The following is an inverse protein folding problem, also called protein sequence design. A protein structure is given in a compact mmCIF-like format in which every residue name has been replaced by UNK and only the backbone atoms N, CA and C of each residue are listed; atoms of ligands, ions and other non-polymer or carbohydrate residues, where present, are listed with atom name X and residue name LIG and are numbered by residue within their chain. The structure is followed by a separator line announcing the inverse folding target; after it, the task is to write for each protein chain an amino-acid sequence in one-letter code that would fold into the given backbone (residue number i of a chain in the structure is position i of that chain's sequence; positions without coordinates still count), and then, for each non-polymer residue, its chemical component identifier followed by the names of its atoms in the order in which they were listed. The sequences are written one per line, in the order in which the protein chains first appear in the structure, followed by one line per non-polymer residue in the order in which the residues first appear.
data_IF_593743397087
#
_entry.id   IF_593743397087
#
_cell.length_a   1.000
_cell.length_b   1.000
_cell.length_c   1.000
_cell.angle_alpha   90.00
_cell.angle_beta   90.00
_cell.angle_gamma   90.00
#
_symmetry.space_group_name_H-M   'P 1'
#
loop_
_entity.id
_entity.type
_entity.pdbx_description
1 polymer ?
#
# COMPACT_ATOMS: atom_id res chain seq x y z
N UNK A 1 72.73 44.48 51.18
CA UNK A 1 72.72 46.40 50.63
C UNK A 1 72.57 46.53 49.19
N UNK A 2 72.11 46.98 48.34
CA UNK A 2 71.18 48.13 48.82
C UNK A 2 69.95 47.81 48.14
N UNK A 3 68.70 48.50 49.26
CA UNK A 3 67.62 48.70 48.56
C UNK A 3 67.25 49.62 47.48
N UNK A 4 66.22 49.02 46.57
CA UNK A 4 65.33 50.34 45.78
C UNK A 4 64.03 50.26 46.06
N UNK A 5 62.99 50.91 46.46
CA UNK A 5 61.46 51.04 46.53
C UNK A 5 61.13 51.70 45.27
N UNK A 6 60.29 50.86 44.17
CA UNK A 6 59.20 51.45 43.51
C UNK A 6 57.97 51.54 43.40
N UNK A 7 57.35 52.66 42.84
CA UNK A 7 55.77 53.22 43.36
C UNK A 7 55.02 52.32 42.88
N UNK A 8 53.74 52.44 43.31
CA UNK A 8 52.67 51.40 42.79
C UNK A 8 52.29 52.60 41.91
N UNK A 9 51.80 51.96 40.96
CA UNK A 9 50.36 52.65 40.14
C UNK A 9 49.25 51.26 40.33
N UNK A 10 48.17 51.47 40.39
CA UNK A 10 46.89 51.05 40.57
C UNK A 10 46.00 51.46 38.83
N UNK A 11 45.84 49.90 38.27
CA UNK A 11 45.57 50.33 36.58
C UNK A 11 44.17 49.51 37.22
N UNK A 12 43.39 50.45 36.63
CA UNK A 12 41.66 49.96 37.02
C UNK A 12 41.52 49.34 35.76
N UNK A 13 41.63 48.36 35.73
CA UNK A 13 40.69 47.43 34.61
C UNK A 13 39.34 47.26 34.80
N UNK A 14 38.46 47.63 33.85
CA UNK A 14 36.85 47.78 33.52
C UNK A 14 37.00 45.70 33.35
N UNK A 15 36.48 45.03 33.59
CA UNK A 15 35.76 43.82 32.94
C UNK A 15 34.95 43.75 32.22
N UNK A 16 34.71 44.25 30.99
CA UNK A 16 33.38 43.97 30.50
C UNK A 16 33.07 42.26 30.37
N UNK A 17 32.06 42.16 31.29
CA UNK A 17 31.65 40.90 31.10
C UNK A 17 30.06 41.37 30.02
N UNK A 18 30.47 40.48 28.86
CA UNK A 18 30.29 39.80 27.46
C UNK A 18 28.68 39.12 27.85
N UNK A 19 28.09 39.09 28.13
CA UNK A 19 26.40 38.80 28.04
C UNK A 19 26.33 37.84 26.77
N UNK A 20 26.66 36.76 26.05
CA UNK A 20 26.56 36.33 25.33
C UNK A 20 24.95 35.85 25.31
N UNK A 21 24.09 36.43 24.27
CA UNK A 21 22.50 36.41 24.47
C UNK A 21 23.13 34.29 23.49
N UNK A 22 22.77 33.63 23.96
CA UNK A 22 22.50 32.12 23.48
C UNK A 22 21.02 32.12 23.07
N UNK A 23 20.81 32.91 21.63
CA UNK A 23 19.42 32.55 20.86
C UNK A 23 19.40 30.83 20.99
N UNK A 24 18.68 29.93 21.83
CA UNK A 24 18.08 28.64 21.24
C UNK A 24 17.40 28.92 20.48
N UNK A 25 17.63 28.62 19.33
CA UNK A 25 16.29 28.43 17.97
C UNK A 25 15.94 26.83 18.19
N UNK A 26 14.84 26.76 19.33
CA UNK A 26 13.49 26.17 18.94
C UNK A 26 13.25 25.51 17.70
N UNK A 27 13.71 24.89 17.18
CA UNK A 27 13.32 24.51 15.93
C UNK A 27 11.88 23.80 16.57
N UNK A 28 10.95 24.60 16.36
CA UNK A 28 9.57 24.15 17.21
C UNK A 28 9.32 22.77 15.74
N UNK A 29 8.99 21.65 16.36
CA UNK A 29 7.96 20.73 15.44
C UNK A 29 6.79 20.83 14.85
N UNK A 30 6.57 21.20 13.78
CA UNK A 30 4.86 21.76 13.08
C UNK A 30 4.07 20.93 14.28
N UNK A 31 3.26 21.05 15.45
CA UNK A 31 2.17 20.67 15.91
C UNK A 31 1.30 20.18 14.53
N UNK A 32 0.78 19.13 14.59
CA UNK A 32 -0.62 18.82 14.04
C UNK A 32 -1.64 19.90 13.91
N UNK A 33 -2.17 20.37 12.24
CA UNK A 33 -2.89 21.37 12.40
C UNK A 33 -4.59 21.22 11.91
N UNK A 34 -4.99 20.93 12.51
CA UNK A 34 -7.01 21.10 11.75
C UNK A 34 -7.09 22.21 10.91
N UNK A 35 -7.29 22.34 9.83
CA UNK A 35 -7.99 23.40 9.56
C UNK A 35 -9.42 23.52 10.13
N UNK A 36 -9.47 24.70 10.08
CA UNK A 36 -10.41 25.87 10.50
C UNK A 36 -11.50 25.66 9.58
N UNK A 37 -11.02 26.22 8.04
CA UNK A 37 -11.62 26.68 6.87
C UNK A 37 -11.57 25.28 6.05
N UNK A 38 -13.19 25.01 5.32
CA UNK A 38 -12.50 23.69 4.04
C UNK A 38 -12.42 24.05 2.94
N UNK A 39 -12.03 25.50 2.76
CA UNK A 39 -11.09 26.03 1.40
C UNK A 39 -9.57 26.37 2.08
N UNK A 40 -8.92 25.49 3.35
CA UNK A 40 -8.04 26.42 3.81
C UNK A 40 -6.35 25.57 2.58
N UNK A 41 -6.04 26.00 2.47
CA UNK A 41 -4.55 24.93 1.38
C UNK A 41 -3.59 25.36 2.48
N UNK A 42 -3.41 23.86 2.73
CA UNK A 42 -2.50 23.37 3.56
C UNK A 42 -1.37 22.84 3.62
N UNK A 43 -1.25 23.00 1.77
CA UNK A 43 0.00 22.35 1.36
C UNK A 43 0.20 23.11 -0.11
N UNK A 44 0.78 23.23 -0.89
CA UNK A 44 0.77 23.48 -2.36
C UNK A 44 1.96 22.42 -3.01
N UNK A 45 1.19 21.28 -3.48
CA UNK A 45 2.43 19.84 -4.11
C UNK A 45 3.22 20.70 -5.22
N UNK A 46 5.06 20.79 -4.98
CA UNK A 46 6.06 21.35 -6.37
C UNK A 46 5.50 19.97 -7.02
N UNK A 47 4.94 20.62 -8.31
CA UNK A 47 4.97 19.92 -9.37
C UNK A 47 5.91 20.31 -10.32
N UNK A 48 6.78 18.85 -10.66
CA UNK A 48 8.06 18.73 -11.50
C UNK A 48 7.57 19.51 -13.04
N UNK A 49 8.86 20.66 -13.37
CA UNK A 49 8.36 20.81 -14.75
C UNK A 49 8.43 19.92 -15.97
N UNK A 50 7.45 19.69 -16.74
CA UNK A 50 7.18 18.61 -17.65
C UNK A 50 6.84 17.46 -17.33
N UNK A 51 6.22 17.32 -15.86
CA UNK A 51 5.50 16.04 -15.49
C UNK A 51 4.26 15.71 -16.36
N UNK A 52 4.22 14.93 -17.46
CA UNK A 52 2.85 14.03 -17.68
C UNK A 52 1.83 14.15 -17.15
N UNK A 53 1.80 13.65 -15.86
CA UNK A 53 0.88 13.54 -15.11
C UNK A 53 0.31 14.93 -14.42
N UNK A 54 1.04 15.55 -14.27
CA UNK A 54 0.20 16.93 -13.62
C UNK A 54 -0.70 18.09 -14.94
N UNK A 55 0.48 17.97 -16.44
CA UNK A 55 -0.31 17.91 -17.31
C UNK A 55 -1.53 17.48 -17.90
N UNK A 56 -2.11 15.96 -17.79
CA UNK A 56 -3.25 15.46 -17.88
C UNK A 56 -3.94 16.05 -17.13
N UNK A 57 -3.72 15.93 -15.47
CA UNK A 57 -4.81 16.74 -14.34
C UNK A 57 -5.24 17.78 -14.79
N UNK A 58 -4.31 18.74 -15.17
CA UNK A 58 -4.60 20.14 -15.49
C UNK A 58 -5.80 19.91 -17.06
N UNK A 59 -5.84 19.50 -17.54
CA UNK A 59 -6.47 19.44 -18.80
C UNK A 59 -8.01 19.10 -18.01
N UNK A 60 -7.88 17.81 -17.20
CA UNK A 60 -9.19 16.96 -16.88
C UNK A 60 -9.97 18.06 -16.11
N UNK A 61 -8.96 18.92 -15.08
CA UNK A 61 -9.44 20.01 -13.99
C UNK A 61 -9.93 21.16 -15.09
N UNK A 62 -9.59 21.37 -15.98
CA UNK A 62 -10.54 22.49 -16.61
C UNK A 62 -11.41 22.00 -17.50
N UNK A 63 -11.63 21.02 -18.08
CA UNK A 63 -12.80 20.51 -18.28
C UNK A 63 -13.83 20.16 -17.92
N UNK A 64 -13.96 19.61 -15.93
CA UNK A 64 -14.42 19.59 -15.71
C UNK A 64 -15.22 20.89 -15.03
N UNK A 65 -14.52 22.04 -14.44
CA UNK A 65 -14.54 23.43 -14.47
C UNK A 65 -15.54 24.19 -15.36
N UNK A 66 -15.09 24.07 -16.83
CA UNK A 66 -16.37 24.34 -17.96
C UNK A 66 -17.39 23.63 -17.86
N UNK A 67 -17.51 22.16 -17.71
CA UNK A 67 -18.95 21.79 -17.46
C UNK A 67 -19.28 20.45 -16.29
N UNK A 68 -19.53 21.29 -15.20
CA UNK A 68 -19.15 20.53 -13.74
C UNK A 68 -20.44 19.59 -13.39
N UNK A 69 -21.33 19.83 -14.71
CA UNK A 69 -22.58 18.72 -14.66
C UNK A 69 -22.29 17.82 -15.80
N UNK A 70 -21.46 17.48 -16.13
CA UNK A 70 -21.18 16.53 -17.60
C UNK A 70 -20.36 15.04 -17.21
N UNK A 71 -21.26 13.97 -16.96
CA UNK A 71 -20.74 12.97 -16.09
C UNK A 71 -19.46 12.14 -16.65
N UNK A 72 -19.84 12.47 -17.95
CA UNK A 72 -18.17 11.99 -18.52
C UNK A 72 -16.96 12.80 -18.14
N UNK A 73 -17.16 14.29 -18.11
CA UNK A 73 -16.07 14.94 -17.66
C UNK A 73 -15.54 14.53 -16.41
N UNK A 74 -16.64 14.41 -15.44
CA UNK A 74 -16.49 14.28 -14.02
C UNK A 74 -16.01 12.69 -14.05
N UNK A 75 -16.35 11.17 -14.71
CA UNK A 75 -15.89 10.73 -14.62
C UNK A 75 -14.39 10.10 -15.12
N UNK A 76 -14.35 10.91 -16.01
CA UNK A 76 -12.37 10.92 -16.51
C UNK A 76 -11.82 11.65 -15.57
N UNK A 77 -11.63 12.81 -14.82
CA UNK A 77 -11.00 13.30 -14.02
C UNK A 77 -10.72 12.08 -12.82
N UNK A 78 -12.16 11.97 -12.04
CA UNK A 78 -12.05 10.79 -11.01
C UNK A 78 -11.38 9.74 -11.29
N UNK A 79 -11.27 8.65 -12.60
CA UNK A 79 -10.75 7.43 -13.09
C UNK A 79 -9.37 8.40 -12.91
N UNK A 80 -8.41 9.33 -13.50
CA UNK A 80 -7.24 9.84 -13.52
C UNK A 80 -6.75 9.82 -11.95
N UNK A 81 -7.47 10.45 -11.03
CA UNK A 81 -7.55 10.76 -9.65
C UNK A 81 -7.17 9.22 -9.39
N UNK A 82 -7.80 8.33 -9.31
CA UNK A 82 -7.42 6.79 -8.99
C UNK A 82 -6.61 6.11 -9.58
N UNK A 83 -6.33 6.28 -10.74
CA UNK A 83 -4.93 5.87 -11.49
C UNK A 83 -3.41 6.39 -11.36
N UNK A 84 -3.67 7.93 -10.83
CA UNK A 84 -2.79 7.97 -10.04
C UNK A 84 -2.79 7.52 -8.41
N UNK A 85 -3.52 7.10 -7.69
CA UNK A 85 -3.86 6.75 -6.52
C UNK A 85 -2.87 5.69 -6.49
N UNK A 86 -3.19 4.63 -7.22
CA UNK A 86 -2.65 3.32 -7.43
C UNK A 86 -0.96 3.48 -7.63
N UNK A 87 -1.02 4.36 -8.61
CA UNK A 87 0.65 4.37 -9.65
C UNK A 87 1.68 4.95 -8.18
N UNK A 88 1.14 5.74 -7.65
CA UNK A 88 2.10 6.20 -6.74
C UNK A 88 1.71 6.04 -5.17
N UNK A 89 1.26 5.48 -5.07
CA UNK A 89 0.85 5.10 -3.86
C UNK A 89 0.10 6.23 -2.67
N UNK A 90 -0.19 7.11 -3.14
CA UNK A 90 -1.03 8.34 -2.26
C UNK A 90 -2.22 8.57 -2.22
N UNK A 91 -2.97 8.55 -0.96
CA UNK A 91 -3.93 8.01 -0.90
C UNK A 91 -4.58 9.45 -1.11
N UNK A 92 -3.92 10.42 -1.10
CA UNK A 92 -4.71 11.72 -1.61
C UNK A 92 -5.74 12.35 -2.65
N UNK A 93 -5.09 11.34 -3.82
CA UNK A 93 -5.81 11.46 -4.70
C UNK A 93 -7.56 10.70 -4.49
N UNK A 94 -7.05 9.33 -3.95
CA UNK A 94 -8.66 8.84 -3.43
C UNK A 94 -9.44 10.21 -2.78
N UNK A 95 -9.10 10.69 -1.78
CA UNK A 95 -9.73 11.93 -1.29
C UNK A 95 -10.03 13.11 -2.42
N UNK A 96 -9.48 13.17 -3.52
CA UNK A 96 -9.98 14.56 -4.58
C UNK A 96 -11.08 13.74 -5.39
N UNK A 97 -10.99 12.17 -5.66
CA UNK A 97 -11.93 11.59 -6.41
C UNK A 97 -13.46 11.48 -5.89
N UNK A 98 -13.03 11.22 -4.47
CA UNK A 98 -14.54 11.15 -3.98
C UNK A 98 -14.93 12.44 -3.69
N UNK A 99 -14.55 13.21 -3.26
CA UNK A 99 -15.33 14.42 -3.02
C UNK A 99 -15.62 15.24 -4.51
N UNK A 100 -14.71 14.75 -5.54
CA UNK A 100 -15.12 15.14 -6.83
C UNK A 100 -17.35 14.16 -7.10
N UNK A 101 -16.65 13.40 -7.19
CA UNK A 101 -18.00 12.86 -6.96
C UNK A 101 -19.12 12.72 -6.52
N UNK A 102 -18.86 13.25 -5.15
CA UNK A 102 -19.87 13.44 -3.95
C UNK A 102 -20.49 14.99 -4.38
N UNK A 103 -19.59 15.83 -5.09
CA UNK A 103 -20.05 16.99 -5.47
C UNK A 103 -20.86 17.07 -6.79
N UNK A 104 -21.36 15.47 -7.85
CA UNK A 104 -21.43 15.85 -8.67
C UNK A 104 -23.62 15.88 -8.46
N UNK A 105 -23.99 17.09 -8.88
CA UNK A 105 -25.58 16.78 -8.71
C UNK A 105 -26.07 16.41 -9.61
N UNK A 106 -25.53 15.25 -10.42
CA UNK A 106 -27.03 13.97 -11.16
C UNK A 106 -26.75 12.46 -10.60
N UNK A 107 -27.48 11.99 -11.25
CA UNK A 107 -27.85 10.57 -11.15
C UNK A 107 -26.51 9.90 -11.68
N UNK A 108 -25.72 9.00 -10.91
CA UNK A 108 -24.31 8.46 -10.90
C UNK A 108 -24.72 6.96 -12.08
N UNK A 109 -23.70 7.36 -13.64
CA UNK A 109 -23.66 6.73 -14.34
C UNK A 109 -22.76 5.42 -13.75
N UNK A 110 -22.86 4.29 -14.75
CA UNK A 110 -22.55 3.21 -14.69
C UNK A 110 -20.29 3.31 -14.23
N UNK A 111 -20.20 4.35 -15.09
CA UNK A 111 -18.81 4.71 -14.63
C UNK A 111 -18.28 5.72 -13.87
N UNK A 112 -19.14 6.02 -13.43
CA UNK A 112 -19.24 7.01 -12.01
C UNK A 112 -19.64 6.38 -10.46
N UNK A 113 -20.06 4.84 -11.19
CA UNK A 113 -20.86 3.96 -9.86
C UNK A 113 -19.42 2.99 -9.67
N UNK A 114 -18.88 2.54 -10.78
CA UNK A 114 -17.98 1.97 -10.89
C UNK A 114 -16.71 2.57 -10.27
N UNK A 115 -15.89 3.55 -10.35
CA UNK A 115 -15.05 4.47 -9.85
C UNK A 115 -15.56 4.90 -8.48
N UNK A 116 -16.96 5.17 -7.96
CA UNK A 116 -17.09 4.92 -6.56
C UNK A 116 -16.80 3.45 -5.90
N UNK A 117 -17.19 2.53 -6.71
CA UNK A 117 -16.89 1.48 -6.37
C UNK A 117 -15.27 1.05 -5.96
N UNK A 118 -14.67 1.53 -7.03
CA UNK A 118 -12.83 1.63 -7.29
C UNK A 118 -12.39 2.89 -5.48
N UNK A 119 -12.99 3.50 -5.48
CA UNK A 119 -12.58 4.15 -3.95
C UNK A 119 -12.77 3.59 -2.75
N UNK A 120 -14.34 2.93 -2.37
CA UNK A 120 -14.57 2.09 -1.43
C UNK A 120 -14.01 1.14 -1.45
N UNK A 121 -13.59 0.04 -2.44
CA UNK A 121 -13.07 -1.02 -2.17
C UNK A 121 -11.19 -0.61 -1.55
N UNK A 122 -10.93 0.77 -1.93
CA UNK A 122 -9.38 0.99 -1.75
C UNK A 122 -9.48 1.43 -0.19
N UNK A 123 -10.75 1.57 0.34
CA UNK A 123 -11.00 1.79 1.89
C UNK A 123 -11.43 0.87 2.42
N UNK A 124 -11.34 -0.67 2.23
CA UNK A 124 -11.82 -1.77 2.76
C UNK A 124 -13.33 -1.17 2.70
N UNK A 125 -14.14 -0.86 1.89
CA UNK A 125 -15.99 -0.70 2.21
C UNK A 125 -16.09 -2.34 1.24
N UNK A 126 -15.88 -2.86 1.26
CA UNK A 126 -16.26 -4.06 0.31
C UNK A 126 -17.52 -4.23 0.07
N UNK A 127 -18.21 -4.30 1.19
CA UNK A 127 -19.71 -3.95 1.01
C UNK A 127 -20.57 -3.08 0.17
N UNK A 128 -19.97 -2.01 0.44
CA UNK A 128 -20.65 -0.91 0.20
C UNK A 128 -20.00 -0.71 -1.49
N UNK A 129 -18.47 -1.62 -1.95
CA UNK A 129 -17.98 -1.20 -3.26
C UNK A 129 -18.56 -2.29 -4.15
N UNK A 130 -19.10 -4.04 -3.17
CA UNK A 130 -19.68 -4.62 -4.25
C UNK A 130 -21.27 -4.12 -4.80
N UNK A 131 -21.80 -3.03 -3.58
CA UNK A 131 -23.16 -2.45 -4.39
C UNK A 131 -22.93 -1.23 -5.39
N UNK A 132 -21.84 -0.90 -5.77
CA UNK A 132 -21.77 0.11 -6.76
C UNK A 132 -21.03 -0.75 -7.74
N UNK A 133 -20.27 -1.53 -7.28
CA UNK A 133 -20.03 -2.19 -8.62
C UNK A 133 -21.17 -3.38 -9.54
N UNK A 134 -22.07 -3.60 -8.50
CA UNK A 134 -23.90 -4.31 -9.35
C UNK A 134 -24.43 -3.00 -9.70
N UNK A 135 -24.09 -2.53 -9.03
CA UNK A 135 -25.29 -1.07 -9.68
C UNK A 135 -24.62 -0.79 -11.21
N UNK A 136 -23.45 -0.74 -11.24
CA UNK A 136 -22.61 -0.41 -12.73
C UNK A 136 -22.91 -1.52 -13.30
N UNK A 137 -22.75 -2.78 -13.27
CA UNK A 137 -23.12 -4.02 -14.25
C UNK A 137 -24.54 -3.78 -14.41
N UNK A 138 -25.75 -3.90 -13.76
CA UNK A 138 -26.97 -3.73 -13.89
C UNK A 138 -27.39 -2.47 -14.88
N UNK A 139 -26.89 -1.52 -15.25
CA UNK A 139 -26.47 -0.28 -16.04
C UNK A 139 -26.07 -0.39 -17.22
N UNK A 140 -25.02 -1.08 -17.07
CA UNK A 140 -23.53 -1.86 -18.53
C UNK A 140 -23.65 -3.02 -17.96
N UNK A 141 -24.40 -4.32 -18.61
CA UNK A 141 -24.33 -5.48 -18.57
C UNK A 141 -22.49 -6.41 -19.03
N UNK A 142 -21.96 -5.98 -20.16
CA UNK A 142 -20.66 -5.96 -20.52
C UNK A 142 -19.55 -5.22 -19.89
N UNK A 143 -19.44 -4.52 -18.70
CA UNK A 143 -18.93 -3.51 -17.95
C UNK A 143 -17.95 -4.66 -17.55
N UNK A 144 -16.72 -5.09 -17.58
CA UNK A 144 -15.92 -6.26 -17.46
C UNK A 144 -14.74 -6.06 -16.64
N UNK A 145 -14.18 -4.42 -16.53
CA UNK A 145 -13.78 -3.54 -15.11
C UNK A 145 -14.41 -4.23 -13.79
N UNK A 146 -15.87 -3.81 -14.13
CA UNK A 146 -16.04 -3.75 -12.63
C UNK A 146 -16.40 -5.51 -12.09
N UNK A 147 -16.92 -6.19 -13.40
CA UNK A 147 -16.76 -8.03 -12.75
C UNK A 147 -15.53 -7.88 -12.66
N UNK A 148 -14.21 -7.51 -12.72
CA UNK A 148 -12.98 -7.80 -12.75
C UNK A 148 -12.65 -7.44 -10.95
N UNK A 149 -13.13 -6.22 -10.61
CA UNK A 149 -13.14 -5.75 -9.26
C UNK A 149 -13.85 -6.65 -8.34
N UNK A 150 -15.71 -7.04 -8.94
CA UNK A 150 -16.04 -8.13 -8.11
C UNK A 150 -15.32 -9.22 -7.46
N UNK A 151 -14.33 -9.78 -8.65
CA UNK A 151 -13.72 -11.39 -8.19
C UNK A 151 -12.45 -10.70 -7.77
N UNK A 152 -12.03 -9.62 -7.46
CA UNK A 152 -10.99 -9.16 -6.58
C UNK A 152 -10.94 -8.69 -5.35
N UNK A 153 -12.19 -8.27 -5.03
CA UNK A 153 -13.08 -7.90 -3.76
C UNK A 153 -13.48 -9.33 -3.34
N UNK A 154 -13.67 -10.71 -3.84
CA UNK A 154 -14.20 -11.83 -3.55
C UNK A 154 -12.63 -12.66 -3.07
N UNK A 155 -11.71 -12.25 -3.46
CA UNK A 155 -10.35 -12.86 -3.61
C UNK A 155 -9.56 -12.26 -2.48
N UNK A 156 -10.29 -11.18 -2.17
CA UNK A 156 -9.35 -10.34 -0.96
C UNK A 156 -10.05 -10.88 0.22
N UNK A 157 -11.23 -11.24 0.56
CA UNK A 157 -12.44 -12.17 1.29
C UNK A 157 -12.41 -13.17 1.39
N UNK A 158 -11.53 -14.39 0.46
CA UNK A 158 -11.33 -15.74 0.68
C UNK A 158 -12.57 -16.11 0.20
N UNK A 159 -13.48 -15.77 -0.31
CA UNK A 159 -15.29 -15.87 -1.35
C UNK A 159 -14.53 -16.54 -2.42
N UNK A 160 -14.11 -17.52 -2.56
CA UNK A 160 -13.76 -18.46 -4.39
C UNK A 160 -14.32 -18.81 -4.61
N UNK A 161 -15.92 -18.62 -4.16
CA UNK A 161 -16.94 -19.41 -5.24
C UNK A 161 -17.37 -18.29 -5.81
N UNK A 162 -17.43 -16.62 -5.06
CA UNK A 162 -18.26 -15.49 -5.45
C UNK A 162 -16.90 -15.33 -6.75
N UNK A 163 -15.69 -16.04 -6.75
CA UNK A 163 -14.14 -14.95 -7.49
C UNK A 163 -14.30 -15.87 -8.64
N UNK A 164 -14.94 -17.44 -8.51
CA UNK A 164 -14.83 -18.42 -9.33
C UNK A 164 -16.23 -17.91 -10.48
N UNK A 165 -17.38 -17.35 -9.43
CA UNK A 165 -18.54 -16.93 -10.44
C UNK A 165 -18.13 -15.66 -11.52
N UNK A 166 -17.54 -14.69 -10.73
CA UNK A 166 -17.03 -13.53 -11.31
C UNK A 166 -16.27 -14.11 -13.01
N UNK A 167 -15.28 -14.98 -12.58
CA UNK A 167 -14.23 -15.61 -13.50
C UNK A 167 -14.98 -15.64 -14.44
N UNK A 168 -16.27 -16.66 -14.37
CA UNK A 168 -17.12 -17.36 -15.47
C UNK A 168 -17.38 -15.93 -15.91
N UNK A 169 -18.37 -15.45 -15.77
CA UNK A 169 -18.94 -13.71 -16.28
C UNK A 169 -18.09 -12.46 -17.31
N UNK A 170 -16.47 -13.18 -16.75
CA UNK A 170 -15.90 -12.58 -17.80
C UNK A 170 -15.75 -13.03 -18.76
N UNK A 171 -15.18 -14.51 -19.16
CA UNK A 171 -15.31 -15.01 -19.82
C UNK A 171 -16.55 -14.45 -21.15
N UNK A 172 -17.82 -15.18 -20.78
CA UNK A 172 -19.31 -14.78 -21.02
C UNK A 172 -19.07 -13.57 -21.66
N UNK A 173 -18.45 -12.74 -21.25
CA UNK A 173 -18.13 -10.85 -21.74
C UNK A 173 -17.21 -11.29 -22.78
N UNK A 174 -16.07 -12.20 -22.85
CA UNK A 174 -15.66 -12.40 -24.00
C UNK A 174 -14.07 -11.32 -23.48
N UNK A 175 -13.79 -11.04 -22.26
CA UNK A 175 -13.02 -10.58 -21.67
C UNK A 175 -11.87 -11.94 -21.11
N UNK A 176 -11.01 -12.51 -21.77
CA UNK A 176 -10.38 -14.13 -21.87
C UNK A 176 -9.57 -13.23 -20.98
N UNK A 177 -8.69 -12.10 -21.14
CA UNK A 177 -7.40 -12.03 -19.99
C UNK A 177 -7.53 -11.62 -19.03
N UNK A 178 -8.68 -11.26 -18.62
CA UNK A 178 -9.24 -10.86 -17.27
C UNK A 178 -9.55 -12.07 -16.37
N UNK A 179 -10.50 -12.94 -17.62
CA UNK A 179 -10.74 -14.13 -17.14
C UNK A 179 -9.67 -14.98 -16.29
N UNK A 180 -8.42 -15.27 -17.79
CA UNK A 180 -7.77 -16.05 -17.56
C UNK A 180 -6.57 -15.45 -15.75
N UNK A 181 -6.49 -14.00 -15.50
CA UNK A 181 -6.00 -13.95 -14.60
C UNK A 181 -6.69 -13.89 -13.49
N UNK A 182 -8.13 -14.13 -13.38
CA UNK A 182 -9.02 -14.24 -12.50
C UNK A 182 -8.95 -15.77 -11.53
N UNK A 183 -9.29 -16.77 -12.90
CA UNK A 183 -9.03 -17.91 -12.58
C UNK A 183 -7.36 -18.16 -12.09
N UNK A 184 -6.43 -17.90 -12.66
CA UNK A 184 -5.21 -17.67 -12.53
C UNK A 184 -5.18 -17.71 -10.77
N UNK A 185 -5.82 -16.50 -10.17
CA UNK A 185 -5.53 -15.94 -9.18
C UNK A 185 -6.60 -17.07 -7.75
N UNK A 186 -7.62 -17.57 -8.19
CA UNK A 186 -8.84 -18.16 -7.81
C UNK A 186 -7.60 -19.83 -7.58
N UNK A 187 -7.17 -20.32 -8.60
CA UNK A 187 -6.76 -21.79 -8.36
C UNK A 187 -5.33 -21.20 -7.82
N UNK A 188 -4.39 -20.65 -7.43
CA UNK A 188 -3.45 -20.35 -6.23
C UNK A 188 -4.05 -20.22 -5.19
N UNK A 189 -4.72 -19.41 -4.76
CA UNK A 189 -5.35 -19.52 -3.56
C UNK A 189 -6.27 -20.63 -3.35
N UNK A 190 -6.31 -21.32 -3.93
CA UNK A 190 -6.72 -22.39 -3.65
C UNK A 190 -6.29 -23.79 -3.89
N UNK A 191 -4.50 -23.31 -3.40
CA UNK A 191 -4.08 -24.35 -3.18
C UNK A 191 -3.23 -25.36 -4.71
N UNK A 192 -4.06 -25.02 -5.84
CA UNK A 192 -3.49 -25.37 -7.08
C UNK A 192 -2.51 -24.19 -7.53
N UNK A 193 -1.44 -24.14 -7.22
CA UNK A 193 -0.42 -22.91 -7.33
C UNK A 193 -0.24 -23.12 -9.34
N UNK A 194 0.05 -24.55 -9.63
CA UNK A 194 0.39 -25.01 -10.94
C UNK A 194 -0.52 -24.40 -11.38
N UNK A 195 -1.11 -24.81 -12.10
CA UNK A 195 -2.72 -24.86 -12.50
C UNK A 195 -2.96 -23.04 -12.52
N UNK A 196 -2.85 -22.43 -11.51
CA UNK A 196 -2.73 -20.96 -10.97
C UNK A 196 -1.95 -20.46 -11.98
N UNK A 197 -0.54 -20.42 -12.19
CA UNK A 197 0.70 -19.96 -12.55
C UNK A 197 0.47 -19.83 -14.22
N UNK A 198 -0.13 -21.43 -15.05
CA UNK A 198 -0.46 -21.79 -16.33
C UNK A 198 -1.91 -20.78 -16.98
N UNK A 199 -2.72 -20.42 -15.93
CA UNK A 199 -3.74 -19.96 -15.85
C UNK A 199 -3.03 -18.04 -16.41
N UNK A 200 -2.50 -17.57 -15.30
CA UNK A 200 -1.65 -16.37 -15.83
C UNK A 200 -0.88 -16.12 -17.08
N UNK A 201 0.21 -17.72 -16.90
CA UNK A 201 0.63 -17.25 -18.61
C UNK A 201 -0.17 -17.38 -19.64
N UNK A 202 -1.59 -18.06 -19.50
CA UNK A 202 -2.64 -18.16 -20.98
C UNK A 202 -3.09 -16.74 -20.87
N UNK A 203 -3.53 -15.97 -19.91
CA UNK A 203 -3.85 -14.38 -19.61
C UNK A 203 -2.57 -13.75 -20.24
N UNK A 204 -1.36 -13.68 -19.71
CA UNK A 204 -0.14 -12.67 -19.96
C UNK A 204 0.06 -12.92 -21.87
N UNK A 205 -0.33 -14.06 -22.14
CA UNK A 205 0.19 -14.56 -23.68
C UNK A 205 -1.34 -13.66 -24.62
N UNK A 206 -2.38 -13.41 -24.38
CA UNK A 206 -3.50 -13.01 -25.02
C UNK A 206 -3.53 -11.06 -24.55
N UNK A 207 -2.61 -10.83 -23.76
CA UNK A 207 -2.62 -9.40 -22.86
C UNK A 207 -1.97 -8.49 -24.11
N UNK A 208 -2.74 -7.46 -24.51
CA UNK A 208 -1.97 -6.65 -25.52
C UNK A 208 -1.98 -5.30 -24.87
N UNK A 209 -2.51 -4.55 -23.70
CA UNK A 209 -2.66 -3.90 -22.74
C UNK A 209 -1.53 -3.69 -22.04
N UNK A 210 -0.90 -2.92 -21.91
CA UNK A 210 0.50 -2.77 -21.43
C UNK A 210 -0.14 -2.86 -19.35
N UNK A 211 -1.09 -2.09 -18.85
CA UNK A 211 -1.50 -2.33 -17.62
C UNK A 211 -2.16 -4.20 -17.26
N UNK A 212 -2.76 -4.66 -18.10
CA UNK A 212 -2.85 -6.26 -18.36
C UNK A 212 -1.80 -6.81 -18.00
N UNK A 213 -0.68 -6.18 -19.32
CA UNK A 213 0.87 -6.97 -18.78
C UNK A 213 1.12 -7.06 -17.73
N UNK A 214 1.26 -5.87 -17.07
CA UNK A 214 1.72 -5.31 -15.58
C UNK A 214 1.29 -5.82 -14.42
N UNK A 215 0.29 -5.91 -14.70
CA UNK A 215 -0.84 -6.69 -13.56
C UNK A 215 -0.40 -8.44 -13.60
N UNK A 216 -0.58 -9.03 -14.86
CA UNK A 216 -0.39 -9.99 -14.74
C UNK A 216 1.43 -10.52 -14.67
N UNK A 217 2.16 -10.21 -14.43
CA UNK A 217 4.02 -9.91 -14.82
C UNK A 217 3.85 -10.32 -13.20
N UNK A 218 3.21 -8.95 -12.86
CA UNK A 218 3.48 -9.00 -10.75
C UNK A 218 2.93 -10.22 -10.33
N UNK A 219 1.48 -10.63 -10.69
CA UNK A 219 0.16 -11.40 -10.53
C UNK A 219 1.77 -13.27 -10.29
N UNK A 220 2.40 -13.16 -11.71
CA UNK A 220 3.11 -14.24 -11.95
C UNK A 220 4.83 -14.48 -11.11
N UNK A 221 5.19 -13.41 -11.07
CA UNK A 221 6.14 -12.86 -9.80
C UNK A 221 5.49 -13.63 -8.57
N UNK A 222 4.58 -12.92 -8.30
CA UNK A 222 3.79 -13.41 -6.96
C UNK A 222 3.83 -15.04 -6.70
N UNK A 223 3.46 -15.79 -7.72
CA UNK A 223 2.55 -16.91 -7.42
C UNK A 223 3.91 -17.70 -8.04
N UNK A 224 4.94 -17.57 -8.36
CA UNK A 224 6.00 -18.01 -8.84
C UNK A 224 7.04 -18.03 -7.37
N UNK A 225 7.16 -17.19 -6.46
CA UNK A 225 7.27 -17.25 -4.76
C UNK A 225 6.82 -18.02 -4.11
N UNK A 226 5.63 -17.98 -4.23
CA UNK A 226 4.91 -18.62 -3.55
C UNK A 226 5.15 -20.47 -3.61
N UNK A 227 5.97 -20.41 -4.93
CA UNK A 227 6.11 -21.86 -5.51
C UNK A 227 7.31 -21.98 -4.99
N UNK A 228 8.01 -21.11 -4.80
CA UNK A 228 9.56 -20.87 -4.30
C UNK A 228 10.51 -20.83 -5.34
N UNK A 229 10.10 -21.05 -6.31
CA UNK A 229 10.67 -20.77 -7.71
C UNK A 229 11.42 -19.01 -8.04
N UNK A 230 12.52 -19.14 -7.15
CA UNK A 230 12.94 -17.53 -6.99
C UNK A 230 13.29 -16.92 -8.28
N UNK A 231 14.05 -17.64 -8.93
CA UNK A 231 14.57 -17.00 -10.43
C UNK A 231 13.77 -16.97 -11.33
N UNK A 232 12.75 -17.20 -11.40
CA UNK A 232 11.36 -17.06 -11.87
C UNK A 232 10.58 -16.12 -11.82
N UNK A 233 10.11 -15.84 -10.26
CA UNK A 233 9.36 -14.72 -9.75
C UNK A 233 10.42 -13.31 -10.24
N UNK A 234 11.66 -13.16 -9.97
CA UNK A 234 12.44 -12.55 -10.56
C UNK A 234 12.30 -11.95 -11.95
N UNK A 235 12.58 -12.79 -12.48
CA UNK A 235 12.56 -12.62 -14.35
C UNK A 235 10.91 -11.91 -14.66
N UNK A 236 9.47 -12.68 -14.05
CA UNK A 236 8.25 -11.90 -13.89
C UNK A 236 8.50 -10.39 -13.25
N UNK A 237 9.05 -10.09 -12.59
CA UNK A 237 8.85 -8.50 -11.39
C UNK A 237 10.13 -7.78 -12.29
N UNK A 238 10.98 -8.37 -12.75
CA UNK A 238 12.13 -7.49 -13.90
C UNK A 238 11.23 -6.93 -15.07
N UNK A 239 10.64 -7.85 -15.54
CA UNK A 239 9.57 -7.76 -17.37
C UNK A 239 8.41 -7.39 -16.74
N UNK A 240 7.78 -6.69 -15.82
CA UNK A 240 6.80 -5.64 -15.49
C UNK A 240 7.67 -4.40 -15.49
N UNK A 241 8.74 -3.91 -14.46
CA UNK A 241 9.32 -3.31 -14.59
C UNK A 241 9.59 -2.28 -15.70
N UNK A 242 10.28 -3.23 -16.84
CA UNK A 242 10.85 -2.98 -18.19
C UNK A 242 9.43 -2.49 -18.89
N UNK A 243 8.24 -2.40 -18.62
CA UNK A 243 6.63 -2.25 -19.25
C UNK A 243 7.24 -0.35 -19.19
N UNK A 244 8.06 0.48 -18.06
CA UNK A 244 7.76 1.29 -17.90
C UNK A 244 6.57 2.40 -17.22
N UNK A 245 5.76 1.20 -16.65
CA UNK A 245 4.68 2.25 -15.97
C UNK A 245 4.95 2.06 -14.55
N UNK A 246 4.37 3.32 -13.99
CA UNK A 246 4.44 3.19 -12.45
C UNK A 246 3.76 2.60 -11.89
N UNK A 247 3.97 2.08 -10.57
CA UNK A 247 2.84 1.32 -10.16
C UNK A 247 3.34 0.84 -8.47
N UNK A 248 2.88 0.96 -7.68
CA UNK A 248 3.12 1.16 -6.28
C UNK A 248 3.02 -0.44 -6.24
N UNK A 249 1.32 -0.92 -6.28
CA UNK A 249 1.65 -2.24 -5.52
C UNK A 249 2.85 -3.23 -6.11
N UNK A 250 3.62 -3.34 -7.37
CA UNK A 250 4.45 -4.03 -8.22
C UNK A 250 5.62 -3.86 -7.42
N UNK A 251 5.90 -2.14 -7.27
CA UNK A 251 6.69 -1.84 -6.14
C UNK A 251 7.33 -2.60 -4.73
N UNK A 252 5.91 -2.56 -4.22
CA UNK A 252 5.78 -3.25 -2.72
C UNK A 252 5.85 -4.60 -2.72
N UNK A 253 5.12 -5.32 -3.99
CA UNK A 253 5.80 -6.62 -4.00
C UNK A 253 6.75 -7.27 -4.44
N UNK A 254 7.63 -6.53 -5.36
CA UNK A 254 8.99 -7.11 -5.93
C UNK A 254 10.44 -6.39 -4.31
N UNK A 255 9.81 -5.33 -3.71
CA UNK A 255 10.94 -4.64 -2.35
C UNK A 255 10.39 -6.18 -1.96
N UNK A 256 9.32 -6.45 -1.54
CA UNK A 256 8.90 -8.13 0.30
C UNK A 256 9.77 -9.12 -0.74
N UNK A 257 10.01 -9.32 -1.80
CA UNK A 257 10.32 -10.64 -2.67
C UNK A 257 12.11 -10.45 -2.30
N UNK A 258 12.43 -8.87 -2.63
CA UNK A 258 13.83 -8.71 -2.62
C UNK A 258 14.38 -8.86 -1.09
N UNK A 259 13.29 -8.20 -0.02
CA UNK A 259 13.55 -8.26 1.54
C UNK A 259 13.66 -9.96 1.85
N UNK A 260 12.70 -10.75 1.45
CA UNK A 260 13.04 -12.17 1.75
C UNK A 260 14.10 -12.90 0.90
N UNK A 261 14.86 -12.35 0.13
CA UNK A 261 15.88 -12.96 -0.34
C UNK A 261 16.81 -12.33 0.46
N UNK A 262 17.04 -11.71 1.16
CA UNK A 262 18.18 -10.76 1.78
C UNK A 262 18.95 -9.75 0.74
N UNK A 263 18.29 -9.36 0.04
CA UNK A 263 18.74 -8.13 -1.09
C UNK A 263 18.13 -6.67 -0.61
N UNK A 264 19.01 -6.17 0.85
CA UNK A 264 17.71 -4.53 0.86
C UNK A 264 18.51 -3.70 -0.27
N UNK A 265 19.92 -4.08 -0.43
CA UNK A 265 20.35 -2.99 -1.35
C UNK A 265 19.78 -2.71 -2.33
N UNK A 266 19.32 -3.62 -3.38
CA UNK A 266 18.33 -3.32 -4.14
C UNK A 266 16.90 -2.64 -4.06
N UNK A 267 16.68 -3.07 -2.97
CA UNK A 267 15.21 -1.79 -2.48
C UNK A 267 15.63 -0.92 -2.58
N UNK A 268 16.40 -0.14 -1.69
CA UNK A 268 17.06 1.22 -1.45
C UNK A 268 16.82 1.77 -3.14
N UNK A 269 18.09 1.07 -3.92
CA UNK A 269 18.60 1.97 -5.46
C UNK A 269 16.96 1.68 -5.90
N UNK A 270 15.56 0.86 -5.70
CA UNK A 270 14.39 0.69 -6.76
C UNK A 270 13.72 1.65 -5.80
N UNK A 271 13.62 1.96 -4.66
CA UNK A 271 12.39 2.65 -3.91
C UNK A 271 12.73 3.97 -3.88
N UNK A 272 14.26 4.44 -3.80
CA UNK A 272 15.22 6.28 -4.00
C UNK A 272 14.15 7.08 -4.63
N UNK A 273 13.36 8.00 -3.45
CA UNK A 273 12.79 9.08 -3.80
C UNK A 273 11.41 8.70 -4.29
N UNK A 274 10.63 7.80 -3.53
CA UNK A 274 9.55 7.45 -3.19
C UNK A 274 8.42 7.44 -1.82
N UNK A 275 9.14 8.02 -0.91
CA UNK A 275 9.32 8.06 0.50
C UNK A 275 7.73 9.01 0.96
N UNK A 276 7.00 9.42 -0.21
CA UNK A 276 5.58 9.78 -0.29
C UNK A 276 4.45 8.91 -0.02
N UNK A 277 4.74 7.29 -0.57
CA UNK A 277 4.25 5.71 -0.22
C UNK A 277 4.45 5.53 1.10
N UNK A 278 3.10 5.69 1.98
CA UNK A 278 3.52 4.68 3.15
C UNK A 278 3.77 3.21 2.80
N UNK A 279 3.32 2.52 1.66
CA UNK A 279 3.81 0.75 1.74
C UNK A 279 5.13 1.37 1.33
N UNK A 280 5.65 2.36 0.11
CA UNK A 280 7.01 2.05 -0.35
C UNK A 280 8.16 2.21 1.38
N UNK A 281 7.69 3.66 1.90
CA UNK A 281 8.23 4.05 2.69
C UNK A 281 8.71 2.69 3.95
N UNK A 282 7.47 1.57 4.25
CA UNK A 282 7.70 0.96 5.04
C UNK A 282 9.04 -0.29 4.59
N UNK A 283 8.80 -0.30 3.29
CA UNK A 283 9.96 -1.15 3.22
C UNK A 283 11.34 -0.65 2.19
N UNK A 284 11.07 0.53 2.41
CA UNK A 284 12.42 1.49 2.46
C UNK A 284 13.14 1.31 3.89
N UNK A 285 12.07 1.33 4.90
CA UNK A 285 12.90 1.52 6.35
C UNK A 285 13.30 0.42 6.67
N UNK A 286 12.73 -0.64 6.24
CA UNK A 286 13.01 -2.61 6.30
C UNK A 286 14.41 -2.80 5.88
N UNK A 287 14.49 -2.11 4.45
CA UNK A 287 15.72 -2.05 3.78
C UNK A 287 17.12 -1.84 4.66
N UNK A 288 16.73 -0.50 5.08
CA UNK A 288 17.68 0.30 5.89
C UNK A 288 17.97 -0.48 7.15
N UNK A 289 16.95 -0.83 7.79
CA UNK A 289 16.97 -1.65 9.15
C UNK A 289 17.84 -2.86 9.06
N UNK A 290 17.49 -3.68 7.97
CA UNK A 290 18.21 -4.99 7.34
C UNK A 290 19.88 -4.93 7.13
N UNK A 291 19.62 -3.40 6.72
CA UNK A 291 21.34 -2.72 6.39
C UNK A 291 22.37 -2.52 7.89
N UNK A 292 21.87 -2.02 8.72
CA UNK A 292 22.55 -1.24 9.77
C UNK A 292 22.28 -0.05 9.79
N UNK A 293 21.79 0.44 8.40
CA UNK A 293 21.50 2.25 8.06
C UNK A 293 21.72 2.83 8.54
N UNK A 294 22.48 3.91 9.42
CA UNK A 294 22.08 4.88 10.09
C UNK A 294 21.22 5.56 9.21
N UNK A 295 20.53 5.76 9.05
CA UNK A 295 19.15 6.07 7.81
C UNK A 295 17.67 5.42 8.58
N UNK A 296 17.63 4.65 8.68
CA UNK A 296 16.92 4.05 9.47
C UNK A 296 15.99 4.07 10.70
N UNK A 297 16.57 4.99 11.84
CA UNK A 297 15.95 6.09 12.39
C UNK A 297 14.98 7.32 12.60
N UNK A 298 15.56 7.74 10.78
CA UNK A 298 14.79 9.14 10.12
C UNK A 298 13.60 8.42 10.00
N UNK A 299 13.70 7.59 9.16
CA UNK A 299 12.60 6.46 7.84
C UNK A 299 11.61 5.67 8.75
N UNK A 300 11.71 5.06 10.13
CA UNK A 300 11.02 4.94 11.66
C UNK A 300 10.28 5.96 11.78
N UNK A 301 11.10 6.89 12.44
CA UNK A 301 10.27 8.54 12.77
C UNK A 301 9.36 8.66 11.76
N UNK A 302 9.78 8.74 10.44
CA UNK A 302 8.41 9.25 9.60
C UNK A 302 7.51 8.44 9.32
N UNK A 303 7.65 7.38 9.40
CA UNK A 303 6.17 6.09 9.77
C UNK A 303 5.41 6.50 11.01
N UNK A 304 6.40 6.47 12.04
CA UNK A 304 5.60 6.80 13.08
C UNK A 304 4.54 8.06 13.13
N UNK A 305 5.14 9.68 12.43
CA UNK A 305 4.02 10.47 12.90
C UNK A 305 2.79 9.82 11.56
N UNK A 306 3.18 9.50 10.62
CA UNK A 306 2.64 9.05 9.51
C UNK A 306 1.02 7.81 10.37
N UNK A 307 1.87 7.35 10.89
CA UNK A 307 0.73 5.87 11.04
C UNK A 307 -0.02 6.72 12.64
N UNK A 308 0.22 7.60 13.18
CA UNK A 308 -0.65 8.39 14.39
C UNK A 308 -1.06 9.47 13.65
N UNK A 309 -0.86 9.77 12.76
CA UNK A 309 -1.91 10.59 11.87
C UNK A 309 -3.28 10.09 11.75
N UNK A 310 -2.57 8.57 10.97
CA UNK A 310 -3.68 7.98 10.24
C UNK A 310 -5.04 7.15 11.18
N UNK A 311 -4.30 7.10 12.59
CA UNK A 311 -5.04 6.70 13.81
C UNK A 311 -5.88 7.96 14.39
N UNK A 312 -5.33 9.13 14.48
CA UNK A 312 -6.22 10.17 14.65
C UNK A 312 -7.19 10.72 14.08
N UNK A 313 -7.15 10.29 12.80
CA UNK A 313 -8.23 10.18 11.45
C UNK A 313 -9.20 9.25 11.39
N UNK A 314 -9.08 7.75 12.67
CA UNK A 314 -10.14 6.82 12.56
C UNK A 314 -9.66 6.43 11.05
N UNK A 315 -8.91 6.34 10.08
CA UNK A 315 -8.53 5.60 9.02
C UNK A 315 -7.78 4.11 9.48
N UNK A 316 -8.73 3.19 8.68
CA UNK A 316 -7.89 1.76 8.81
C UNK A 316 -7.18 0.98 7.67
N UNK A 317 -7.11 1.56 6.86
CA UNK A 317 -6.96 1.17 5.62
C UNK A 317 -5.30 0.53 5.34
N UNK A 318 -4.54 1.05 5.99
CA UNK A 318 -3.23 0.54 6.17
C UNK A 318 -2.69 -0.60 7.64
N UNK A 319 -4.21 -1.55 8.07
CA UNK A 319 -3.29 -2.22 9.17
C UNK A 319 -2.57 -3.13 8.74
N UNK A 320 -2.53 -3.57 7.93
CA UNK A 320 -1.43 -4.37 7.51
C UNK A 320 -0.03 -4.01 7.46
N UNK A 321 -0.06 -2.91 7.32
CA UNK A 321 0.96 -2.04 7.11
C UNK A 321 1.80 -1.79 8.20
N UNK A 322 1.04 -0.92 9.14
CA UNK A 322 0.74 -0.51 10.20
C UNK A 322 1.27 -2.00 11.33
N UNK A 323 0.65 -3.10 11.40
CA UNK A 323 1.09 -4.45 11.87
C UNK A 323 2.75 -5.04 11.55
N UNK A 324 2.87 -4.83 10.41
CA UNK A 324 4.52 -5.04 10.11
C UNK A 324 5.28 -3.93 10.58
N UNK A 325 4.76 -2.87 10.56
CA UNK A 325 5.71 -1.98 11.35
C UNK A 325 5.79 -2.43 12.71
N UNK A 326 4.91 -2.45 13.03
CA UNK A 326 4.92 -2.13 14.93
C UNK A 326 6.05 -4.17 15.13
N UNK A 327 5.48 -4.88 14.55
CA UNK A 327 6.21 -6.01 14.18
C UNK A 327 7.91 -6.26 13.72
N UNK A 328 8.11 -5.28 13.25
CA UNK A 328 9.41 -5.82 12.48
C UNK A 328 10.35 -4.11 12.91
N UNK A 329 10.01 -3.19 12.92
CA UNK A 329 10.36 -1.84 13.26
C UNK A 329 10.57 -0.90 14.70
N UNK A 330 9.25 -1.42 14.99
CA UNK A 330 9.01 -1.16 16.32
C UNK A 330 9.29 -1.87 17.87
N UNK A 331 9.33 -3.23 17.32
CA UNK A 331 9.48 -4.66 17.97
C UNK A 331 7.85 -4.50 19.44
N UNK A 332 7.15 -3.80 19.12
CA UNK A 332 5.32 -3.56 19.63
C UNK A 332 4.52 -4.75 19.43
N UNK A 333 5.19 -5.97 19.78
CA UNK A 333 4.37 -7.04 19.78
C UNK A 333 2.79 -7.49 19.63
N UNK A 334 2.59 -6.40 21.11
CA UNK A 334 1.21 -6.08 21.42
C UNK A 334 0.24 -5.44 20.19
N UNK A 335 0.66 -4.59 19.89
CA UNK A 335 0.24 -3.57 18.90
C UNK A 335 0.36 -4.03 17.85
N UNK A 336 1.40 -5.09 16.76
CA UNK A 336 1.08 -5.49 15.92
C UNK A 336 0.24 -7.14 15.76
N UNK A 337 0.11 -7.83 16.88
CA UNK A 337 -0.95 -8.71 16.65
C UNK A 337 -2.35 -8.19 16.63
N UNK A 338 -2.64 -7.24 17.45
CA UNK A 338 -3.81 -6.75 17.32
C UNK A 338 -4.03 -5.85 16.18
N UNK A 339 -3.35 -5.45 15.63
CA UNK A 339 -3.75 -4.82 14.56
C UNK A 339 -3.57 -5.68 12.62
N UNK A 340 -2.84 -6.62 13.19
CA UNK A 340 -3.18 -8.01 12.29
C UNK A 340 -3.70 -8.65 12.51
N UNK A 341 -4.75 -9.22 13.70
CA UNK A 341 -5.91 -9.46 13.55
C UNK A 341 -7.08 -9.10 13.04
N UNK A 342 -7.16 -7.78 13.71
CA UNK A 342 -8.40 -6.85 12.87
C UNK A 342 -8.14 -6.42 11.54
N UNK A 343 -6.76 -6.39 10.45
CA UNK A 343 -6.78 -6.87 9.18
C UNK A 343 -7.27 -8.24 8.92
N UNK A 344 -6.99 -9.30 9.40
CA UNK A 344 -7.45 -10.47 8.89
C UNK A 344 -8.98 -10.63 9.24
N UNK A 345 -9.39 -10.17 9.90
CA UNK A 345 -11.37 -10.33 9.79
C UNK A 345 -11.65 -9.78 8.36
N UNK A 346 -11.29 -8.32 7.61
CA UNK A 346 -11.33 -7.92 6.45
C UNK A 346 -10.69 -8.33 5.41
N UNK A 347 -9.08 -8.72 5.55
CA UNK A 347 -8.50 -9.24 3.87
C UNK A 347 -7.66 -10.12 4.80
N UNK A 348 -8.11 -11.35 3.52
CA UNK A 348 -7.88 -12.45 4.11
C UNK A 348 -6.40 -13.41 2.98
N UNK A 349 -5.53 -12.53 2.28
CA UNK A 349 -4.64 -12.52 1.47
C UNK A 349 -3.72 -13.27 1.63
N UNK A 350 -3.04 -14.24 1.47
CA UNK A 350 -1.60 -14.81 1.80
C UNK A 350 -0.61 -13.54 2.47
N UNK A 351 -0.82 -12.57 2.23
CA UNK A 351 0.28 -11.69 2.91
C UNK A 351 -0.78 -11.68 4.04
N UNK A 352 -1.86 -11.40 4.42
CA UNK A 352 -2.28 -11.20 5.60
C UNK A 352 -2.38 -11.78 6.48
N UNK A 353 -2.61 -13.32 5.84
CA UNK A 353 -2.10 -14.51 6.84
C UNK A 353 -0.59 -14.96 7.06
N UNK A 354 0.33 -14.33 6.35
CA UNK A 354 1.84 -14.01 6.45
C UNK A 354 1.55 -13.38 7.91
N UNK A 355 1.51 -12.00 8.26
CA UNK A 355 1.63 -10.90 8.95
C UNK A 355 0.96 -11.77 10.55
N UNK A 356 -0.18 -12.27 10.58
CA UNK A 356 -0.53 -12.45 11.23
C UNK A 356 -0.29 -13.48 11.96
N UNK A 357 0.55 -14.90 11.15
CA UNK A 357 1.24 -16.12 11.65
C UNK A 357 2.58 -15.12 12.49
N UNK A 358 3.35 -14.21 11.91
CA UNK A 358 4.54 -13.64 12.52
C UNK A 358 4.20 -13.16 13.56
N UNK A 359 2.96 -12.14 14.07
CA UNK A 359 3.03 -11.38 15.02
C UNK A 359 2.58 -12.64 16.08
N UNK A 360 1.26 -13.56 15.72
CA UNK A 360 1.17 -14.73 16.62
C UNK A 360 2.25 -15.78 17.26
N UNK A 361 3.05 -16.01 16.28
CA UNK A 361 4.57 -16.36 16.53
C UNK A 361 5.47 -15.62 17.79
N UNK A 362 5.54 -14.66 17.16
CA UNK A 362 5.83 -13.50 18.23
C UNK A 362 5.80 -13.39 19.28
N UNK A 363 4.17 -12.96 19.69
CA UNK A 363 3.84 -13.13 20.87
C UNK A 363 3.79 -14.20 21.45
N UNK A 364 4.30 -15.31 20.95
CA UNK A 364 4.12 -16.82 21.92
C UNK A 364 2.55 -17.60 21.86
N UNK A 365 1.66 -16.74 21.32
CA UNK A 365 0.14 -16.99 21.28
C UNK A 365 -0.26 -17.95 19.59
N UNK A 366 -0.67 -18.89 20.38
CA UNK A 366 -1.50 -19.75 18.80
C UNK A 366 -2.65 -19.53 18.53
N UNK A 367 -3.86 -18.82 19.52
CA UNK A 367 -5.20 -18.55 19.70
C UNK A 367 -5.42 -17.85 18.26
N UNK A 368 -4.92 -16.82 18.42
CA UNK A 368 -4.88 -15.69 17.01
C UNK A 368 -4.68 -16.13 16.05
N UNK A 369 -3.99 -16.94 15.41
CA UNK A 369 -3.82 -17.56 14.22
C UNK A 369 -4.39 -18.74 13.48
N UNK A 370 -5.79 -19.35 14.62
CA UNK A 370 -6.31 -20.35 14.05
C UNK A 370 -7.06 -20.42 13.17
N UNK A 371 -7.18 -18.84 12.77
CA UNK A 371 -7.92 -18.33 11.50
C UNK A 371 -7.67 -18.74 10.50
N UNK A 372 -6.31 -18.43 10.26
CA UNK A 372 -4.89 -18.47 9.30
C UNK A 372 -4.84 -20.06 9.10
N UNK A 373 -4.86 -20.62 10.07
CA UNK A 373 -5.05 -22.72 10.01
C UNK A 373 -6.41 -22.43 9.69
N UNK A 374 -7.48 -22.26 9.95
CA UNK A 374 -8.69 -22.81 8.99
C UNK A 374 -8.74 -22.76 7.98
N UNK A 375 -8.37 -21.28 7.68
CA UNK A 375 -8.16 -20.86 6.00
C UNK A 375 -7.64 -21.75 5.15
N UNK A 376 -5.99 -22.16 5.80
CA UNK A 376 -5.26 -22.88 5.30
C UNK A 376 -5.50 -24.20 4.74
N UNK A 377 -6.56 -24.72 6.12
CA UNK A 377 -7.11 -26.16 5.74
C UNK A 377 -8.02 -26.31 4.67
N UNK A 378 -8.80 -25.36 4.33
CA UNK A 378 -10.16 -24.97 3.54
C UNK A 378 -9.33 -24.63 2.21
N UNK A 379 -9.17 -24.11 1.91
CA UNK A 379 -8.46 -23.64 1.19
C UNK A 379 -7.31 -24.54 0.03
N UNK A 380 -6.64 -24.94 0.76
CA UNK A 380 -5.70 -25.85 0.82
C UNK A 380 -4.30 -25.20 0.19
N UNK A 381 -4.29 -23.62 0.38
CA UNK A 381 -3.20 -22.91 0.18
C UNK A 381 -1.81 -23.29 0.76
N UNK A 382 -0.88 -23.56 -0.11
CA UNK A 382 0.93 -23.88 -0.06
C UNK A 382 1.86 -23.09 -0.61
N UNK A 383 1.93 -21.94 -0.06
CA UNK A 383 2.85 -21.35 -0.57
C UNK A 383 4.12 -21.18 0.90
N UNK A 384 5.11 -21.27 -0.11
CA UNK A 384 6.51 -21.34 1.15
C UNK A 384 6.16 -20.37 2.11
N UNK A 385 6.25 -19.07 2.07
CA UNK A 385 6.67 -18.26 2.95
C UNK A 385 5.22 -18.87 4.49
N UNK A 386 4.22 -19.31 4.41
CA UNK A 386 3.14 -19.87 5.50
C UNK A 386 3.37 -21.19 5.90
N UNK A 387 3.78 -22.11 4.74
CA UNK A 387 4.63 -23.62 4.97
C UNK A 387 5.47 -23.77 6.04
N UNK A 388 6.55 -22.44 6.05
CA UNK A 388 7.43 -22.52 7.20
C UNK A 388 7.01 -21.93 8.44
N UNK A 389 6.13 -21.23 8.64
CA UNK A 389 5.48 -20.42 9.72
C UNK A 389 4.60 -21.52 10.40
N UNK A 390 3.91 -22.10 9.61
CA UNK A 390 2.91 -23.37 10.49
C UNK A 390 3.16 -24.60 11.28
N UNK A 391 4.62 -25.36 11.16
CA UNK A 391 4.54 -25.70 11.73
C UNK A 391 5.40 -25.06 13.08
N UNK A 392 6.08 -23.74 12.94
CA UNK A 392 6.66 -23.32 14.29
C UNK A 392 5.33 -22.84 15.04
N UNK A 393 4.30 -22.26 14.42
CA UNK A 393 2.86 -21.94 15.03
C UNK A 393 2.70 -23.29 16.08
N UNK A 394 2.86 -24.70 15.15
CA UNK A 394 1.70 -26.09 15.48
C UNK A 394 2.91 -26.20 16.90
N UNK A 395 4.08 -25.47 16.73
CA UNK A 395 5.44 -26.05 18.06
C UNK A 395 4.69 -25.38 19.52
N UNK A 396 4.01 -24.15 19.32
CA UNK A 396 3.01 -23.17 20.59
C UNK A 396 2.24 -24.22 21.48
N UNK A 397 3.05 -23.65 22.73
CA UNK A 397 2.00 -24.51 23.84
C UNK A 397 0.52 -24.56 23.25
N UNK A 398 -0.33 -25.91 23.50
CA UNK A 398 -2.22 -25.31 23.56
C UNK A 398 -2.54 -24.89 24.80
N UNK A 399 -2.78 -23.58 25.00
CA UNK A 399 -3.33 -22.93 26.02
C UNK A 399 -2.84 -22.22 27.16
N UNK A 400 -1.62 -21.07 25.97
CA UNK A 400 -1.35 -19.89 26.46
C UNK A 400 -2.57 -18.61 26.05
N UNK A 401 -2.94 -18.10 26.70
CA UNK A 401 -4.16 -17.36 26.70
C UNK A 401 -3.62 -16.14 25.79
#
# INVERSE_FOLDING_TARGET
MPRLIVRSKVGLTRCLVGFSLFCTVTVGWPAPRTPTDVGEVLERLAVKAGDPDASRLKQYQQAVSRTPKDAQAVAALARLYFDLAMAHGDPRYVGYADALISAYPGQLSAELLFIRGLLRQYRHGFEEAKGDLRAALAAQPDFSEAQGWLAAIALVQADYAGAGQACTALGAAGSLTLQAGCLGLTLAYTGQLAQGYQALEKGLARASDPGNRLWLLTRLGEVAAWQGRASLAESHYKSALRLGLTDAYLLAAWSDFLLDQQRPNEVVALLAGKEASDPLLLRLALAHQQMGSPKAPALVKMLDDRFAATRLRGDTTHRAEEARYALQLRRDIGAALALAQANYEVQREPRDARILLEAALAAGQRAPAQKVEAWVKSSGFQGVPLSQLLPLLAALPKGSP
#
